data_IF_461339404438
#
_entry.id   IF_461339404438
#
_cell.length_a   1.000
_cell.length_b   1.000
_cell.length_c   1.000
_cell.angle_alpha   90.00
_cell.angle_beta   90.00
_cell.angle_gamma   90.00
#
_symmetry.space_group_name_H-M   'P 1'
#
loop_
_entity.id
_entity.type
_entity.pdbx_description
1 polymer ?
#
# COMPACT_ATOMS: atom_id res chain seq x y z
N UNK A 1 25.37 15.88 19.40
CA UNK A 1 26.38 14.42 19.66
C UNK A 1 25.30 14.25 20.71
N UNK A 2 24.53 13.20 20.94
CA UNK A 2 24.09 12.29 22.35
C UNK A 2 23.54 11.04 21.26
N UNK A 3 23.77 10.24 21.14
CA UNK A 3 23.89 8.86 20.33
C UNK A 3 22.70 8.36 21.48
N UNK A 4 21.40 8.45 20.89
CA UNK A 4 20.26 7.67 21.73
C UNK A 4 21.06 6.29 21.53
N UNK A 5 21.31 5.57 22.35
CA UNK A 5 21.92 4.41 22.81
C UNK A 5 20.77 3.53 23.00
N UNK A 6 19.72 2.75 21.98
CA UNK A 6 18.79 2.17 22.29
C UNK A 6 19.62 0.71 21.54
N UNK A 7 19.56 -0.27 22.16
CA UNK A 7 20.37 -1.83 22.60
C UNK A 7 19.23 -2.12 21.57
N UNK A 8 19.24 -2.50 20.44
CA UNK A 8 18.75 -3.43 19.24
C UNK A 8 19.67 -4.20 18.65
N UNK A 9 20.19 -5.60 19.54
CA UNK A 9 20.96 -6.64 19.13
C UNK A 9 22.23 -6.56 18.18
N UNK A 10 23.11 -6.01 18.88
CA UNK A 10 24.25 -6.03 18.31
C UNK A 10 24.49 -5.07 16.71
N UNK A 11 23.62 -4.50 16.52
CA UNK A 11 23.82 -3.10 15.39
C UNK A 11 23.45 -1.72 15.98
N UNK A 12 24.48 -0.92 15.61
CA UNK A 12 24.81 0.60 16.20
C UNK A 12 23.72 1.17 14.92
N UNK A 13 22.79 1.74 15.47
CA UNK A 13 21.81 2.69 14.63
C UNK A 13 22.58 3.64 14.12
N UNK A 14 23.14 3.89 12.97
CA UNK A 14 23.50 5.52 12.38
C UNK A 14 22.07 5.76 12.29
N UNK A 15 22.79 7.26 12.67
CA UNK A 15 21.52 8.24 12.05
C UNK A 15 21.21 8.18 10.65
N UNK A 16 20.04 7.65 10.15
CA UNK A 16 20.11 8.12 8.15
C UNK A 16 19.55 9.06 7.70
N UNK A 17 20.67 9.39 7.03
CA UNK A 17 21.12 10.29 6.04
C UNK A 17 19.25 10.26 5.08
N UNK A 18 18.24 11.60 5.52
CA UNK A 18 17.37 11.51 4.56
C UNK A 18 15.45 11.12 5.64
N UNK A 19 14.78 11.00 4.68
CA UNK A 19 13.57 10.70 5.41
C UNK A 19 13.91 9.58 6.31
N UNK A 20 13.24 9.93 7.73
CA UNK A 20 13.29 7.96 8.30
C UNK A 20 12.24 7.97 9.33
N UNK A 21 12.05 7.47 9.88
CA UNK A 21 11.45 6.70 11.10
C UNK A 21 12.35 6.29 12.58
N UNK A 22 11.54 6.66 13.51
CA UNK A 22 12.13 6.70 14.88
C UNK A 22 11.33 5.73 15.68
N UNK A 23 11.91 4.51 16.47
CA UNK A 23 11.18 3.94 17.31
C UNK A 23 11.69 3.57 18.53
N UNK A 24 10.90 4.47 19.42
CA UNK A 24 11.23 4.35 20.95
C UNK A 24 10.73 3.48 22.17
N UNK A 25 11.45 3.33 23.28
CA UNK A 25 10.32 3.00 24.34
C UNK A 25 9.62 4.29 24.58
N UNK A 26 8.71 3.89 25.52
CA UNK A 26 7.72 5.19 26.38
C UNK A 26 8.61 6.33 26.80
N UNK A 27 9.48 5.20 27.92
CA UNK A 27 10.38 6.20 28.60
C UNK A 27 10.99 7.28 27.97
N UNK A 28 11.55 6.73 26.72
CA UNK A 28 12.30 7.01 25.87
C UNK A 28 11.79 8.88 25.01
N UNK A 29 10.34 8.79 25.14
CA UNK A 29 9.51 9.34 23.99
C UNK A 29 10.40 10.87 24.19
N UNK A 30 10.25 11.36 24.83
CA UNK A 30 10.81 13.01 24.85
C UNK A 30 12.04 13.21 24.12
N UNK A 31 13.04 12.41 24.19
CA UNK A 31 14.08 12.77 23.56
C UNK A 31 13.80 11.98 21.80
N UNK A 32 12.72 11.22 21.58
CA UNK A 32 12.16 11.39 20.44
C UNK A 32 11.43 12.54 19.48
N UNK A 33 10.66 12.97 20.82
CA UNK A 33 10.25 13.94 20.52
C UNK A 33 11.02 15.30 20.32
N UNK A 34 11.84 15.43 20.60
CA UNK A 34 13.23 16.52 20.50
C UNK A 34 14.05 15.70 19.64
N UNK A 35 14.11 14.55 19.20
CA UNK A 35 14.71 14.57 17.25
C UNK A 35 14.00 14.66 16.40
N UNK A 36 12.54 14.25 16.55
CA UNK A 36 11.35 14.76 15.65
C UNK A 36 11.18 16.00 15.36
N UNK A 37 11.33 17.10 16.20
CA UNK A 37 11.21 18.73 16.15
C UNK A 37 12.88 18.86 15.55
N UNK A 38 13.89 18.62 15.85
CA UNK A 38 14.96 18.59 14.91
C UNK A 38 15.12 18.41 13.74
N UNK A 39 14.52 17.39 13.11
CA UNK A 39 14.65 16.53 11.83
C UNK A 39 12.94 16.72 10.90
N UNK A 40 13.10 17.71 10.34
CA UNK A 40 12.09 17.70 9.32
C UNK A 40 11.51 16.56 8.56
N UNK A 41 12.80 15.61 7.57
CA UNK A 41 12.79 13.89 7.28
C UNK A 41 12.20 13.44 8.38
N UNK A 42 12.01 13.38 9.77
CA UNK A 42 11.19 11.93 10.35
C UNK A 42 9.82 12.28 10.14
N UNK A 43 9.33 11.09 9.41
CA UNK A 43 8.11 10.90 8.90
C UNK A 43 7.02 10.57 10.19
N UNK A 44 7.87 9.39 10.74
CA UNK A 44 6.76 8.91 11.98
C UNK A 44 7.56 8.07 13.13
N UNK A 45 6.92 7.83 14.02
CA UNK A 45 7.21 7.61 15.55
C UNK A 45 6.56 6.47 15.89
N UNK A 46 7.18 5.52 16.63
CA UNK A 46 6.86 4.44 16.88
C UNK A 46 7.40 4.42 18.20
N UNK A 47 6.31 4.12 19.38
CA UNK A 47 6.46 4.31 20.92
C UNK A 47 6.02 3.20 21.20
N UNK A 48 6.77 2.28 21.86
CA UNK A 48 6.63 1.23 22.38
C UNK A 48 6.42 0.91 24.28
N UNK A 49 5.56 0.23 25.14
CA UNK A 49 5.29 0.15 26.31
C UNK A 49 5.30 1.72 26.84
N UNK A 50 3.74 2.23 26.26
CA UNK A 50 3.78 3.70 26.23
C UNK A 50 4.45 4.00 27.59
N UNK A 51 4.52 5.49 27.76
CA UNK A 51 4.83 6.59 29.09
C UNK A 51 4.05 6.22 30.22
N UNK A 52 4.38 6.39 31.60
CA UNK A 52 3.48 6.51 32.13
C UNK A 52 2.62 7.68 32.34
N UNK A 53 3.19 8.76 31.81
CA UNK A 53 2.53 10.01 31.75
C UNK A 53 2.63 10.43 30.14
N UNK A 54 1.59 10.99 29.46
CA UNK A 54 1.61 11.35 28.22
C UNK A 54 2.59 12.81 27.94
N UNK A 55 3.27 12.66 27.03
CA UNK A 55 4.16 13.43 26.82
C UNK A 55 3.05 15.06 25.60
N UNK A 56 3.49 15.99 25.60
CA UNK A 56 3.14 16.84 24.65
C UNK A 56 3.29 16.47 23.04
N UNK A 57 2.11 15.64 22.55
CA UNK A 57 2.73 15.36 20.72
C UNK A 57 2.31 16.35 19.99
N UNK A 58 2.44 17.51 20.19
CA UNK A 58 1.96 18.56 19.03
C UNK A 58 2.84 18.81 17.78
N UNK A 59 4.08 18.25 18.53
CA UNK A 59 4.95 18.33 17.15
C UNK A 59 5.30 16.91 16.30
N UNK A 60 4.12 16.43 16.78
CA UNK A 60 3.90 15.47 15.50
C UNK A 60 2.93 15.66 14.74
N UNK A 61 2.03 16.97 14.86
CA UNK A 61 1.02 17.23 14.00
C UNK A 61 1.24 16.83 12.50
N UNK A 62 0.52 16.19 11.54
CA UNK A 62 0.72 16.03 10.30
C UNK A 62 1.73 14.69 10.13
N UNK A 63 2.32 14.09 11.57
CA UNK A 63 3.88 12.67 11.28
C UNK A 63 2.40 11.29 11.64
N UNK A 64 3.20 10.42 11.57
CA UNK A 64 2.77 9.28 12.00
C UNK A 64 2.97 8.80 13.36
N UNK A 65 2.23 8.16 13.90
CA UNK A 65 2.50 7.75 15.35
C UNK A 65 1.82 6.46 15.70
N UNK A 66 3.04 5.13 15.85
CA UNK A 66 2.28 4.12 16.25
C UNK A 66 2.86 3.51 17.64
N UNK A 67 1.72 2.82 18.04
CA UNK A 67 1.39 2.62 19.73
C UNK A 67 1.64 1.40 19.53
N UNK A 68 2.10 1.00 20.54
CA UNK A 68 2.67 -0.34 20.96
C UNK A 68 2.08 -0.65 22.51
N UNK A 69 1.33 -1.70 23.36
CA UNK A 69 1.23 -1.68 24.52
C UNK A 69 0.68 -3.38 24.74
N UNK A 70 0.60 -3.50 25.82
CA UNK A 70 0.04 -4.40 26.28
C UNK A 70 -1.47 -4.17 26.59
N UNK A 71 -1.80 -3.17 27.26
CA UNK A 71 -2.75 -2.21 28.00
C UNK A 71 -3.64 -1.61 27.02
N UNK A 72 -4.60 -2.22 27.02
CA UNK A 72 -6.06 -0.95 25.70
C UNK A 72 -6.61 -0.01 26.13
N UNK A 73 -6.28 -0.36 27.56
CA UNK A 73 -6.78 1.05 27.97
C UNK A 73 -5.87 2.34 27.62
N UNK A 74 -4.42 2.03 27.93
CA UNK A 74 -3.39 2.83 27.89
C UNK A 74 -3.43 3.12 26.28
N UNK A 75 -3.37 2.29 25.44
CA UNK A 75 -3.56 2.59 24.43
C UNK A 75 -4.84 3.50 23.57
N UNK A 76 -6.19 3.37 24.32
CA UNK A 76 -7.38 3.93 23.81
C UNK A 76 -6.48 5.35 24.22
N UNK A 77 -6.17 5.85 25.67
CA UNK A 77 -5.92 7.18 26.12
C UNK A 77 -5.29 7.93 25.66
N UNK A 78 -3.68 7.02 25.30
CA UNK A 78 -2.85 7.40 24.13
C UNK A 78 -3.34 8.51 22.41
N UNK A 79 -4.29 7.39 21.92
CA UNK A 79 -4.45 7.60 21.00
C UNK A 79 -5.83 8.87 20.97
N UNK A 80 -6.48 8.79 21.53
CA UNK A 80 -7.18 10.07 22.06
C UNK A 80 -6.39 11.56 22.06
N UNK A 81 -5.09 11.14 22.91
CA UNK A 81 -4.54 12.89 23.09
C UNK A 81 -3.84 13.11 21.42
N UNK A 82 -2.85 11.56 20.96
CA UNK A 82 -2.52 12.00 19.10
C UNK A 82 -3.47 12.75 18.58
N UNK A 83 -4.42 11.87 18.31
CA UNK A 83 -6.20 12.60 17.18
C UNK A 83 -5.87 13.87 17.61
N UNK A 84 -5.94 14.40 19.09
CA UNK A 84 -6.30 15.75 19.19
C UNK A 84 -5.40 16.91 18.97
N UNK A 85 -3.89 16.18 18.79
CA UNK A 85 -2.71 16.78 18.33
C UNK A 85 -2.72 16.96 16.59
N UNK A 86 -3.70 16.50 15.68
CA UNK A 86 -3.42 16.48 14.76
C UNK A 86 -2.40 15.30 14.35
N UNK A 87 -2.47 13.68 14.78
CA UNK A 87 -1.73 13.24 14.47
C UNK A 87 -2.22 11.68 14.13
N UNK A 88 -1.57 11.39 12.68
CA UNK A 88 -2.19 10.25 12.15
C UNK A 88 -1.60 8.93 13.51
N UNK A 89 -2.56 8.62 14.06
CA UNK A 89 -2.37 7.51 15.13
C UNK A 89 -2.78 5.91 14.47
N UNK A 90 -1.70 5.02 14.92
CA UNK A 90 -2.36 3.67 14.39
C UNK A 90 -1.85 2.73 15.96
N UNK A 91 -2.01 1.48 16.32
CA UNK A 91 -1.60 0.48 17.58
C UNK A 91 -1.99 -0.44 17.29
N UNK A 92 -0.89 -1.18 18.07
CA UNK A 92 -0.69 -2.88 18.20
C UNK A 92 -1.09 -3.06 19.57
N UNK A 93 -2.27 -3.76 19.64
CA UNK A 93 -2.12 -4.60 21.38
C UNK A 93 -0.78 -5.40 21.42
N UNK A 94 0.40 -5.58 22.37
CA UNK A 94 1.21 -6.52 22.17
C UNK A 94 1.81 -6.03 23.70
N UNK A 95 2.60 -7.07 24.59
CA UNK A 95 3.09 -7.27 25.35
C UNK A 95 4.60 -7.63 25.57
N UNK A 96 4.71 -7.82 24.13
CA UNK A 96 6.30 -8.65 23.45
C UNK A 96 6.38 -8.07 22.50
N UNK A 97 6.41 -7.04 21.91
CA UNK A 97 6.50 -6.48 20.29
C UNK A 97 8.26 -6.71 20.06
N UNK A 98 8.08 -7.48 18.98
CA UNK A 98 9.85 -7.38 18.18
C UNK A 98 10.23 -6.03 17.84
N UNK A 99 10.95 -4.84 18.43
CA UNK A 99 11.70 -4.32 18.18
C UNK A 99 11.92 -4.23 16.09
N UNK A 100 12.59 -4.79 15.61
CA UNK A 100 12.75 -4.57 14.15
C UNK A 100 11.90 -5.04 13.23
N UNK A 101 10.25 -5.72 14.26
CA UNK A 101 9.19 -5.79 13.31
C UNK A 101 8.51 -4.42 13.43
N UNK A 102 8.58 -3.52 14.20
CA UNK A 102 7.52 -2.18 14.33
C UNK A 102 8.93 -1.41 13.72
N UNK A 103 9.96 -1.14 13.03
CA UNK A 103 10.59 -0.38 12.31
C UNK A 103 10.25 -0.44 10.65
N UNK A 104 9.47 -2.12 10.82
CA UNK A 104 9.12 -2.50 9.36
C UNK A 104 8.09 -1.97 9.01
N UNK A 105 7.22 -2.09 10.26
CA UNK A 105 5.56 -2.04 10.39
C UNK A 105 5.60 -0.71 9.96
N UNK A 106 6.45 0.36 10.19
CA UNK A 106 6.14 1.68 10.36
C UNK A 106 6.88 2.30 9.20
N UNK A 107 7.67 1.57 7.88
CA UNK A 107 7.83 1.60 6.75
C UNK A 107 6.64 2.40 5.81
N UNK A 108 6.53 3.39 4.83
CA UNK A 108 5.70 4.05 4.16
C UNK A 108 5.50 3.12 2.74
N UNK A 109 4.30 2.97 2.46
CA UNK A 109 3.98 1.76 1.28
C UNK A 109 3.07 3.09 0.48
N UNK A 110 3.77 3.45 -0.85
CA UNK A 110 3.04 4.31 -1.51
C UNK A 110 1.89 3.03 -2.06
N UNK A 111 0.93 3.45 -3.44
CA UNK A 111 0.05 2.88 -3.96
C UNK A 111 0.48 3.03 -5.42
N UNK A 112 0.55 2.63 -6.38
CA UNK A 112 0.32 3.21 -7.71
C UNK A 112 -0.56 2.44 -8.40
N UNK A 113 -1.70 2.98 -8.87
CA UNK A 113 -2.98 2.85 -9.61
C UNK A 113 -2.80 2.46 -11.52
N UNK A 114 -2.43 1.44 -12.02
CA UNK A 114 -2.18 1.63 -13.71
C UNK A 114 -3.48 1.64 -14.03
N UNK A 115 -3.75 2.93 -14.59
CA UNK A 115 -5.19 3.16 -15.26
C UNK A 115 -4.65 4.07 -17.08
N UNK A 116 -3.84 3.43 -17.18
CA UNK A 116 -3.50 3.79 -18.35
C UNK A 116 -3.50 3.17 -19.67
N UNK A 117 -3.94 1.49 -19.35
CA UNK A 117 -3.81 0.89 -20.62
C UNK A 117 -5.51 1.07 -21.16
N UNK A 118 -5.05 0.58 -22.62
CA UNK A 118 -6.44 0.95 -23.65
C UNK A 118 -7.88 -0.23 -23.57
N UNK A 119 -8.63 -0.22 -23.80
CA UNK A 119 -9.73 -0.68 -23.43
C UNK A 119 -10.29 -1.80 -24.63
N UNK A 120 -9.20 -2.22 -25.23
CA UNK A 120 -9.70 -2.67 -26.95
C UNK A 120 -10.41 -3.51 -26.94
N UNK A 121 -10.55 -4.65 -26.34
CA UNK A 121 -11.50 -5.39 -26.06
C UNK A 121 -12.55 -5.45 -25.75
N UNK A 122 -12.75 -4.21 -25.17
CA UNK A 122 -14.45 -3.80 -24.92
C UNK A 122 -14.99 -2.82 -25.74
N UNK A 123 -16.01 -3.33 -26.36
CA UNK A 123 -16.39 -2.46 -27.45
C UNK A 123 -17.94 -1.20 -26.65
N UNK A 124 -17.01 -0.26 -26.47
CA UNK A 124 -17.73 0.98 -25.87
C UNK A 124 -17.07 1.29 -24.94
N UNK A 125 -17.80 2.45 -24.19
CA UNK A 125 -16.67 3.47 -23.26
C UNK A 125 -16.10 2.70 -22.25
N UNK A 126 -14.82 3.58 -22.01
CA UNK A 126 -13.34 3.32 -21.68
C UNK A 126 -13.77 2.42 -20.39
N UNK A 127 -13.42 1.55 -20.04
CA UNK A 127 -13.77 0.25 -19.04
C UNK A 127 -13.83 0.74 -17.67
N UNK A 128 -12.57 1.72 -17.36
CA UNK A 128 -12.37 2.06 -16.12
C UNK A 128 -13.47 3.05 -15.58
N UNK A 129 -14.24 3.61 -16.40
CA UNK A 129 -15.41 4.87 -16.44
C UNK A 129 -16.55 4.19 -16.01
N UNK A 130 -16.72 2.33 -16.22
CA UNK A 130 -18.08 1.86 -16.02
C UNK A 130 -18.38 1.94 -14.42
N UNK A 131 -19.68 1.88 -13.92
CA UNK A 131 -19.92 2.14 -12.71
C UNK A 131 -19.78 0.66 -11.90
N UNK A 132 -19.47 0.36 -10.68
CA UNK A 132 -19.49 -0.96 -10.07
C UNK A 132 -20.33 -0.18 -8.49
N UNK A 133 -21.34 -0.44 -8.52
CA UNK A 133 -21.88 -0.20 -6.82
C UNK A 133 -22.07 1.59 -7.28
N UNK A 134 -22.22 2.08 -8.31
CA UNK A 134 -22.56 3.36 -8.64
C UNK A 134 -21.00 4.56 -8.31
N UNK A 135 -20.05 3.59 -8.78
CA UNK A 135 -18.75 4.51 -8.66
C UNK A 135 -18.17 3.89 -9.63
N UNK A 136 -17.41 4.81 -10.73
CA UNK A 136 -16.44 4.51 -11.54
C UNK A 136 -15.31 3.18 -10.70
N UNK A 137 -14.91 2.34 -11.84
CA UNK A 137 -14.33 1.17 -11.36
C UNK A 137 -12.53 1.79 -11.13
N UNK A 138 -11.94 2.72 -11.74
CA UNK A 138 -10.77 3.02 -11.27
C UNK A 138 -11.05 3.83 -9.66
N UNK A 139 -12.06 4.23 -9.54
CA UNK A 139 -11.70 4.47 -8.08
C UNK A 139 -12.39 3.49 -6.75
N UNK A 140 -12.99 2.53 -7.39
CA UNK A 140 -12.41 1.57 -6.37
C UNK A 140 -11.17 1.01 -5.69
N UNK A 141 -10.30 0.81 -6.89
CA UNK A 141 -9.12 0.43 -7.04
C UNK A 141 -7.91 2.00 -6.18
N UNK A 142 -8.70 2.61 -6.54
CA UNK A 142 -7.91 4.50 -5.63
C UNK A 142 -8.05 3.66 -3.95
N UNK A 143 -9.65 4.12 -4.01
CA UNK A 143 -10.16 3.62 -2.28
C UNK A 143 -9.88 2.77 -1.64
N UNK A 144 -9.48 1.27 -2.27
CA UNK A 144 -8.97 0.14 -2.00
C UNK A 144 -7.48 1.01 -1.66
N UNK A 145 -7.04 0.99 -2.20
CA UNK A 145 -5.46 1.52 -2.01
C UNK A 145 -5.15 2.28 -0.55
N UNK A 146 -6.29 3.47 -0.38
CA UNK A 146 -6.06 4.52 0.45
C UNK A 146 -7.10 3.58 1.62
N UNK A 147 -7.74 3.09 1.55
CA UNK A 147 -8.25 2.33 2.96
C UNK A 147 -7.73 1.02 3.44
N UNK A 148 -6.77 0.53 2.47
CA UNK A 148 -5.60 -0.27 2.57
C UNK A 148 -4.62 0.25 3.70
N UNK A 149 -4.35 1.10 3.83
CA UNK A 149 -3.13 1.93 4.63
C UNK A 149 -1.95 2.49 3.81
N UNK A 150 -1.99 2.69 2.37
CA UNK A 150 -1.42 3.32 1.63
C UNK A 150 -1.64 4.64 1.84
N UNK A 151 -0.01 5.37 2.16
CA UNK A 151 0.34 6.80 1.86
C UNK A 151 0.26 7.75 1.16
N UNK A 152 0.65 6.93 -0.26
CA UNK A 152 0.15 7.80 -0.94
C UNK A 152 -0.98 7.21 -2.01
N UNK A 153 -1.31 7.56 -3.01
CA UNK A 153 -2.15 6.77 -4.39
C UNK A 153 -2.06 7.85 -5.14
N UNK A 154 -0.93 7.52 -6.11
CA UNK A 154 -0.40 7.46 -7.64
C UNK A 154 -1.49 6.84 -8.48
N UNK A 155 -2.13 7.60 -9.04
CA UNK A 155 -2.86 7.30 -10.29
C UNK A 155 -2.26 7.55 -11.70
N UNK A 156 -1.95 6.55 -12.10
CA UNK A 156 -1.49 6.89 -14.02
C UNK A 156 -2.12 6.71 -15.32
N UNK A 157 -2.40 7.55 -15.94
CA UNK A 157 -3.62 7.86 -16.48
C UNK A 157 -3.02 8.53 -18.12
N UNK A 158 -3.94 8.02 -18.76
CA UNK A 158 -3.30 8.37 -20.47
C UNK A 158 -4.61 9.09 -20.93
N UNK A 159 -5.49 8.81 -20.71
CA UNK A 159 -7.43 9.15 -21.60
C UNK A 159 -7.85 10.32 -20.15
N UNK A 160 -8.26 11.36 -20.67
CA UNK A 160 -8.79 12.22 -19.31
C UNK A 160 -9.86 12.16 -18.94
N UNK A 161 -10.88 11.34 -19.14
CA UNK A 161 -11.93 10.87 -18.89
C UNK A 161 -11.56 10.27 -17.59
N UNK A 162 -10.38 9.36 -17.32
CA UNK A 162 -9.79 8.36 -16.15
C UNK A 162 -9.71 9.55 -15.52
N UNK A 163 -8.89 10.85 -15.65
CA UNK A 163 -8.47 12.09 -14.72
C UNK A 163 -9.86 12.76 -14.37
N UNK A 164 -10.72 13.17 -15.06
CA UNK A 164 -11.74 13.69 -14.53
C UNK A 164 -12.70 12.73 -13.41
N UNK A 165 -13.10 11.46 -13.70
CA UNK A 165 -13.42 10.45 -12.49
C UNK A 165 -12.82 10.15 -11.57
N UNK A 166 -11.43 10.25 -11.53
CA UNK A 166 -10.95 10.46 -10.21
C UNK A 166 -10.68 11.32 -9.47
N UNK A 167 -10.73 12.90 -10.19
CA UNK A 167 -10.90 14.08 -9.20
C UNK A 167 -9.75 13.95 -8.12
N UNK A 168 -9.81 14.78 -7.24
CA UNK A 168 -9.30 14.59 -6.06
C UNK A 168 -8.73 13.80 -4.87
N UNK A 169 -9.61 12.44 -5.21
CA UNK A 169 -9.42 11.49 -4.78
C UNK A 169 -8.00 10.90 -4.63
N UNK A 170 -7.10 10.94 -5.60
CA UNK A 170 -5.44 10.33 -5.47
C UNK A 170 -4.70 11.40 -6.34
N UNK A 171 -3.86 11.38 -6.27
CA UNK A 171 -2.16 11.81 -7.20
C UNK A 171 -2.67 11.39 -8.76
N UNK A 172 -2.52 12.81 -9.55
CA UNK A 172 -2.95 11.99 -11.11
C UNK A 172 -1.74 12.14 -11.42
N UNK A 173 -0.88 11.60 -12.32
CA UNK A 173 0.48 11.50 -13.30
C UNK A 173 -0.20 10.53 -14.57
N UNK A 174 0.39 12.11 -15.64
CA UNK A 174 -0.37 11.40 -16.79
C UNK A 174 1.06 10.96 -17.69
N UNK A 175 0.81 9.42 -18.28
CA UNK A 175 1.65 8.69 -19.22
C UNK A 175 1.34 8.82 -20.52
N UNK A 176 2.15 10.02 -21.26
CA UNK A 176 2.18 10.14 -22.98
C UNK A 176 2.64 8.80 -23.62
N UNK A 177 3.05 7.70 -23.12
CA UNK A 177 3.72 6.63 -23.96
C UNK A 177 2.94 5.26 -23.00
N UNK A 178 1.96 5.40 -22.68
CA UNK A 178 1.33 4.32 -22.45
C UNK A 178 1.12 3.19 -23.59
N UNK A 179 1.37 3.26 -24.88
CA UNK A 179 1.02 2.86 -26.18
C UNK A 179 2.16 1.79 -26.28
N UNK A 180 3.23 2.28 -25.67
CA UNK A 180 4.40 1.68 -25.48
C UNK A 180 4.62 0.57 -24.40
N UNK A 181 3.97 0.26 -23.89
CA UNK A 181 3.26 -0.84 -22.88
C UNK A 181 3.19 -1.08 -21.89
N UNK A 182 2.93 -1.40 -20.60
CA UNK A 182 2.70 -1.83 -19.14
C UNK A 182 3.95 -1.11 -18.25
N UNK A 183 5.23 -1.28 -19.37
CA UNK A 183 6.28 -1.13 -17.86
C UNK A 183 6.47 0.88 -18.35
N UNK A 184 6.30 1.52 -19.37
CA UNK A 184 5.90 2.85 -18.97
C UNK A 184 5.25 3.59 -17.81
N UNK A 185 4.32 3.27 -17.79
CA UNK A 185 3.15 3.31 -17.26
C UNK A 185 3.38 2.83 -15.39
N UNK A 186 4.35 2.20 -15.09
CA UNK A 186 4.61 1.42 -13.61
C UNK A 186 5.54 2.47 -13.56
N UNK A 187 6.72 2.80 -14.48
CA UNK A 187 7.83 3.72 -14.53
C UNK A 187 7.60 4.91 -14.30
N UNK A 188 6.21 5.98 -15.06
CA UNK A 188 6.12 7.26 -14.25
C UNK A 188 5.52 7.12 -12.65
N UNK A 189 4.76 5.74 -12.68
CA UNK A 189 4.09 5.65 -10.95
C UNK A 189 5.14 5.48 -9.97
N UNK A 190 6.24 5.01 -10.44
CA UNK A 190 7.58 4.76 -9.43
C UNK A 190 7.85 5.92 -9.22
N UNK A 191 8.46 6.72 -10.27
CA UNK A 191 9.00 8.40 -10.10
C UNK A 191 8.20 9.15 -9.65
N UNK A 192 6.72 9.13 -9.34
CA UNK A 192 5.75 10.01 -8.80
C UNK A 192 5.60 9.67 -7.60
N UNK A 193 5.84 8.39 -7.16
CA UNK A 193 5.86 8.23 -5.75
C UNK A 193 6.90 9.00 -4.50
N UNK A 194 6.76 9.35 -3.44
CA UNK A 194 7.84 10.64 -2.62
C UNK A 194 8.83 9.80 -2.51
N UNK A 195 10.14 10.37 -2.35
CA UNK A 195 10.95 9.88 -1.91
C UNK A 195 11.53 8.83 -0.40
N UNK A 196 10.15 9.02 0.47
CA UNK A 196 10.27 8.25 1.78
C UNK A 196 9.58 6.99 1.09
N UNK A 197 8.80 6.39 0.36
CA UNK A 197 8.27 5.32 0.18
C UNK A 197 8.84 4.58 0.13
N UNK A 198 8.71 3.31 0.82
CA UNK A 198 9.67 1.86 0.74
C UNK A 198 9.39 0.90 0.23
N UNK A 199 7.77 0.62 -0.13
CA UNK A 199 7.79 0.05 -1.23
C UNK A 199 5.86 1.06 -1.82
N UNK A 200 6.39 -0.12 -3.26
CA UNK A 200 5.09 0.03 -4.00
C UNK A 200 3.84 -0.74 -4.27
N UNK A 201 2.83 -0.52 -3.58
CA UNK A 201 1.67 -1.38 -4.07
C UNK A 201 1.08 -0.78 -5.49
N UNK A 202 1.47 -2.00 -6.11
CA UNK A 202 0.71 -2.15 -7.39
C UNK A 202 -0.17 -2.62 -7.67
N UNK A 203 -1.31 -1.56 -8.31
CA UNK A 203 -2.96 -2.25 -8.34
C UNK A 203 -2.88 -1.71 -10.05
N UNK A 204 -4.29 -2.87 -10.37
CA UNK A 204 -5.33 -2.43 -11.74
C UNK A 204 -5.98 -1.69 -11.68
N UNK A 205 -6.60 -0.62 -12.23
CA UNK A 205 -7.59 0.32 -12.31
C UNK A 205 -8.69 -0.32 -12.84
N UNK A 206 -8.98 -1.40 -13.19
CA UNK A 206 -10.30 -2.46 -13.53
C UNK A 206 -10.35 -3.42 -12.85
N UNK A 207 -9.89 -3.35 -11.86
CA UNK A 207 -9.97 -4.85 -10.75
C UNK A 207 -10.63 -4.06 -9.44
N UNK A 208 -12.00 -3.93 -9.38
CA UNK A 208 -13.13 -3.09 -8.64
C UNK A 208 -13.38 -3.97 -7.21
N UNK A 209 -12.88 -5.34 -7.51
CA UNK A 209 -13.26 -6.38 -6.58
C UNK A 209 -11.95 -6.67 -5.54
N UNK A 210 -11.17 -6.02 -5.59
CA UNK A 210 -9.66 -5.92 -4.81
C UNK A 210 -10.02 -4.60 -3.43
N UNK A 211 -10.57 -5.24 -2.75
CA UNK A 211 -10.93 -4.60 -1.60
C UNK A 211 -9.93 -4.04 -0.79
N UNK A 212 -9.62 -3.20 0.03
CA UNK A 212 -8.70 -2.53 0.94
C UNK A 212 -8.59 -3.94 2.02
N UNK A 213 -9.25 -4.62 2.52
CA UNK A 213 -8.48 -5.65 3.22
C UNK A 213 -7.48 -6.45 2.71
N UNK A 214 -7.54 -6.64 1.23
CA UNK A 214 -6.45 -7.55 0.70
C UNK A 214 -5.51 -7.10 0.76
N UNK A 215 -5.63 -5.03 0.15
CA UNK A 215 -3.81 -4.57 0.45
C UNK A 215 -3.54 -4.36 1.85
N UNK A 216 -4.10 -4.30 3.04
CA UNK A 216 -3.98 -4.01 4.10
C UNK A 216 -3.29 -5.76 4.54
N UNK A 217 -3.65 -6.89 4.35
CA UNK A 217 -2.71 -7.94 4.28
C UNK A 217 -1.52 -7.97 3.12
N UNK A 218 -1.63 -7.68 2.20
CA UNK A 218 -0.28 -7.54 1.72
C UNK A 218 0.58 -6.75 2.28
N UNK A 219 0.51 -5.46 2.42
CA UNK A 219 1.32 -4.07 3.27
C UNK A 219 1.82 -5.02 4.61
N UNK A 220 0.73 -5.79 5.29
CA UNK A 220 1.36 -6.28 6.64
C UNK A 220 2.15 -7.87 6.10
N UNK A 221 2.00 -8.61 5.39
CA UNK A 221 2.93 -9.55 4.66
C UNK A 221 4.34 -8.73 4.59
N UNK A 222 4.26 -7.94 3.65
CA UNK A 222 5.39 -7.23 3.21
C UNK A 222 6.67 -6.42 4.21
N UNK A 223 5.58 -6.30 5.17
CA UNK A 223 6.28 -6.00 6.55
C UNK A 223 6.88 -6.72 7.01
N UNK A 224 6.67 -8.09 6.96
CA UNK A 224 6.65 -9.58 8.10
C UNK A 224 8.66 -9.21 7.68
N UNK A 225 9.12 -10.21 8.74
CA UNK A 225 10.50 -10.49 8.96
C UNK A 225 11.40 -10.64 7.76
N UNK A 226 12.16 -10.64 6.91
CA UNK A 226 12.65 -11.06 5.98
C UNK A 226 12.31 -9.88 4.77
N UNK A 227 11.23 -9.37 4.76
CA UNK A 227 10.48 -8.03 3.61
C UNK A 227 10.96 -8.55 2.08
N UNK A 228 9.30 -9.82 1.46
CA UNK A 228 9.62 -10.15 0.72
C UNK A 228 7.94 -9.11 -0.22
N UNK A 229 8.70 -9.11 -1.79
CA UNK A 229 7.79 -8.71 -2.67
C UNK A 229 5.78 -9.72 -2.48
N UNK A 230 5.01 -9.00 -1.98
CA UNK A 230 4.20 -9.76 -1.46
C UNK A 230 3.13 -10.00 -2.62
N UNK A 231 2.39 -10.85 -2.54
CA UNK A 231 1.22 -11.08 -4.45
C UNK A 231 -0.25 -11.85 -3.44
N UNK A 232 -1.32 -11.31 -4.40
CA UNK A 232 -2.22 -11.24 -3.50
C UNK A 232 -2.45 -12.63 -4.89
N UNK A 233 -3.20 -13.90 -4.02
CA UNK A 233 -3.53 -14.66 -4.81
C UNK A 233 -5.17 -15.49 -4.88
N UNK A 234 -5.69 -16.09 -5.66
CA UNK A 234 -6.78 -16.65 -5.46
C UNK A 234 -7.00 -18.24 -5.37
N UNK A 235 -7.56 -18.83 -4.68
CA UNK A 235 -7.22 -20.42 -4.18
C UNK A 235 -7.72 -20.96 -5.84
N UNK A 236 -8.46 -20.44 -6.50
CA UNK A 236 -9.34 -21.02 -7.83
C UNK A 236 -8.41 -21.60 -9.18
N UNK A 237 -7.19 -20.51 -8.95
CA UNK A 237 -6.21 -20.68 -10.22
C UNK A 237 -4.90 -22.03 -10.03
N UNK A 238 -4.85 -22.76 -8.68
CA UNK A 238 -4.08 -24.24 -8.34
C UNK A 238 -4.75 -25.04 -9.57
N UNK A 239 -5.09 -24.71 -10.52
CA UNK A 239 -6.15 -26.03 -11.34
C UNK A 239 -5.71 -25.63 -12.95
N UNK A 240 -4.37 -25.21 -13.27
CA UNK A 240 -4.22 -25.49 -14.78
C UNK A 240 -2.62 -25.75 -15.01
N UNK A 241 -2.39 -27.28 -15.67
CA UNK A 241 -1.37 -27.93 -15.86
C UNK A 241 0.00 -27.40 -16.24
N UNK A 242 0.63 -27.01 -15.07
CA UNK A 242 2.25 -26.80 -15.21
C UNK A 242 2.57 -28.30 -15.09
N UNK A 243 3.68 -28.15 -16.23
CA UNK A 243 5.07 -28.85 -16.09
C UNK A 243 5.75 -29.55 -14.59
N UNK A 244 6.00 -30.84 -14.38
CA UNK A 244 6.21 -31.37 -13.33
C UNK A 244 7.74 -30.82 -12.90
N UNK A 245 7.41 -29.66 -11.86
CA UNK A 245 8.35 -29.56 -11.23
C UNK A 245 8.76 -28.07 -11.32
N UNK A 246 7.83 -27.17 -11.85
CA UNK A 246 7.55 -25.74 -11.77
C UNK A 246 6.26 -25.21 -11.11
N UNK A 247 6.05 -25.14 -9.62
CA UNK A 247 5.23 -24.73 -9.11
C UNK A 247 5.36 -22.89 -9.21
N UNK A 248 4.81 -22.54 -10.37
CA UNK A 248 5.12 -21.18 -10.42
C UNK A 248 3.58 -20.91 -10.12
N UNK A 249 3.18 -19.86 -9.08
CA UNK A 249 2.69 -19.60 -8.46
C UNK A 249 1.60 -18.51 -9.62
N UNK A 250 0.48 -18.56 -10.27
CA UNK A 250 0.15 -17.83 -11.27
C UNK A 250 -0.53 -16.61 -10.34
N UNK A 251 -0.11 -15.88 -10.77
CA UNK A 251 -0.80 -14.15 -9.63
C UNK A 251 -1.16 -13.28 -10.24
N UNK A 252 -2.08 -11.99 -10.35
CA UNK A 252 -2.10 -10.80 -11.12
C UNK A 252 -1.84 -9.94 -9.72
N UNK A 253 -1.70 -8.55 -9.90
CA UNK A 253 -2.19 -7.39 -9.25
C UNK A 253 -2.98 -7.62 -8.42
N UNK A 254 -3.18 -7.16 -6.98
CA UNK A 254 -2.36 -6.40 -6.51
C UNK A 254 -0.77 -7.28 -5.64
N UNK A 255 0.50 -6.46 -6.65
CA UNK A 255 1.65 -6.86 -5.51
C UNK A 255 2.10 -5.47 -4.90
N UNK A 256 3.08 -5.84 -3.94
CA UNK A 256 3.76 -5.10 -3.21
C UNK A 256 5.23 -5.07 -3.42
N UNK A 257 6.14 -4.07 -4.08
CA UNK A 257 7.29 -4.12 -4.56
C UNK A 257 8.66 -3.60 -3.76
N UNK A 258 9.26 -3.62 -3.08
CA UNK A 258 10.18 -3.21 -2.17
C UNK A 258 10.96 -2.04 -2.77
N UNK A 259 11.39 -1.08 -2.32
CA UNK A 259 12.07 -0.04 -3.37
C UNK A 259 13.10 -0.32 -3.51
N UNK A 260 14.27 -1.46 -3.33
CA UNK A 260 15.22 -1.96 -3.67
C UNK A 260 15.24 -3.17 -5.35
N UNK A 261 13.64 -3.38 -5.69
CA UNK A 261 13.75 -3.96 -6.91
C UNK A 261 13.27 -2.34 -7.74
N UNK A 262 13.42 -1.10 -7.71
CA UNK A 262 13.14 -0.33 -8.19
C UNK A 262 13.79 -0.01 -9.53
N UNK A 263 15.08 -0.04 -9.47
CA UNK A 263 15.62 -0.29 -10.35
C UNK A 263 15.80 -1.44 -11.42
N UNK A 264 15.59 -2.46 -11.03
CA UNK A 264 15.15 -3.68 -12.18
C UNK A 264 13.56 -3.17 -12.73
N UNK A 265 12.85 -2.82 -12.23
CA UNK A 265 11.63 -2.17 -12.36
C UNK A 265 11.94 -1.36 -13.48
N UNK A 266 12.52 -0.06 -12.94
CA UNK A 266 12.83 0.67 -14.03
C UNK A 266 13.53 0.65 -15.35
N UNK A 267 14.36 -0.42 -15.59
CA UNK A 267 14.75 -1.38 -16.74
C UNK A 267 13.86 -2.07 -17.38
N UNK A 268 13.11 -2.10 -16.70
CA UNK A 268 11.95 -3.22 -17.76
C UNK A 268 11.29 -2.25 -19.19
N UNK A 269 11.10 -3.28 -20.30
CA UNK A 269 10.26 -2.34 -21.24
C UNK A 269 9.18 -3.26 -22.22
N UNK A 270 8.19 -2.67 -23.02
CA UNK A 270 6.97 -2.80 -23.20
C UNK A 270 5.87 -3.11 -22.30
N UNK A 271 5.79 -4.71 -22.90
CA UNK A 271 4.37 -4.85 -22.17
C UNK A 271 4.65 -5.70 -20.64
N UNK A 272 6.44 -5.19 -20.41
CA UNK A 272 6.50 -5.99 -18.89
C UNK A 272 5.55 -5.21 -17.79
N UNK A 273 5.75 -6.21 -16.83
CA UNK A 273 5.51 -5.92 -15.68
C UNK A 273 6.35 -6.60 -14.73
N UNK A 274 5.92 -6.27 -13.37
CA UNK A 274 6.68 -7.21 -12.11
C UNK A 274 6.62 -8.72 -12.23
N UNK A 275 5.92 -8.90 -13.09
CA UNK A 275 5.79 -10.27 -13.22
C UNK A 275 7.31 -11.37 -13.98
N UNK A 276 7.50 -10.03 -15.00
CA UNK A 276 8.77 -10.56 -15.42
C UNK A 276 9.97 -10.88 -14.70
N UNK A 277 9.77 -9.96 -13.49
CA UNK A 277 11.05 -10.18 -12.53
C UNK A 277 11.06 -11.33 -11.44
N UNK A 278 9.92 -10.99 -10.84
CA UNK A 278 9.23 -11.96 -10.19
C UNK A 278 9.01 -13.53 -10.26
N UNK A 279 8.80 -14.18 -11.70
CA UNK A 279 8.41 -15.57 -11.77
C UNK A 279 9.96 -16.15 -11.95
N UNK A 280 10.45 -15.67 -12.58
CA UNK A 280 12.25 -16.14 -11.91
C UNK A 280 12.45 -16.37 -10.77
N UNK A 281 11.82 -15.66 -9.75
CA UNK A 281 12.22 -15.72 -8.12
C UNK A 281 11.01 -15.76 -7.66
N UNK A 282 10.30 -17.15 -7.56
CA UNK A 282 8.70 -17.20 -6.67
C UNK A 282 9.42 -17.44 -5.51
N UNK A 283 10.68 -18.15 -5.02
CA UNK A 283 11.29 -18.03 -3.13
C UNK A 283 11.07 -16.47 -2.89
N UNK A 284 11.49 -15.59 -3.75
CA UNK A 284 11.10 -14.52 -3.21
C UNK A 284 9.73 -13.90 -3.04
N UNK A 285 8.77 -14.52 -3.19
CA UNK A 285 7.29 -14.21 -3.20
C UNK A 285 6.94 -14.76 -2.25
N UNK A 286 5.90 -13.63 -1.37
CA UNK A 286 5.50 -14.01 -0.40
C UNK A 286 3.38 -14.25 -0.80
N UNK A 287 3.07 -15.25 -0.71
CA UNK A 287 1.48 -15.33 -1.10
C UNK A 287 0.56 -14.99 0.16
N UNK A 288 -0.27 -13.93 0.01
CA UNK A 288 -1.35 -13.76 0.75
C UNK A 288 -2.76 -13.97 0.04
N UNK A 289 -3.38 -15.18 0.75
CA UNK A 289 -4.85 -15.35 0.29
C UNK A 289 -5.64 -13.94 0.14
N UNK A 290 -6.09 -13.85 -0.96
CA UNK A 290 -7.48 -12.70 -0.97
C UNK A 290 -8.54 -12.76 -0.72
N UNK A 291 -9.10 -12.57 0.07
CA UNK A 291 -10.78 -12.48 0.05
C UNK A 291 -10.83 -11.69 -0.81
N UNK A 292 -11.35 -11.82 -2.40
CA UNK A 292 -12.26 -11.30 -3.16
C UNK A 292 -11.52 -11.82 -4.36
N UNK A 293 -11.89 -11.68 -5.78
CA UNK A 293 -11.27 -12.78 -6.85
C UNK A 293 -10.22 -11.15 -7.83
N UNK A 294 -9.18 -11.04 -7.80
CA UNK A 294 -8.58 -9.92 -8.85
C UNK A 294 -8.07 -10.36 -10.49
N UNK A 295 -9.83 -10.91 -10.21
CA UNK A 295 -10.33 -10.75 -11.90
C UNK A 295 -10.09 -10.01 -12.61
N UNK A 296 -9.66 -9.27 -13.69
CA UNK A 296 -9.29 -8.51 -14.76
C UNK A 296 -10.99 -8.20 -15.28
N UNK A 297 -11.30 -7.28 -15.52
CA UNK A 297 -12.68 -7.07 -16.10
C UNK A 297 -12.38 -6.48 -17.91
N UNK A 298 -12.24 -7.67 -18.53
CA UNK A 298 -11.63 -7.25 -19.58
C UNK A 298 -12.80 -7.54 -21.49
N UNK A 299 -13.93 -8.08 -20.67
CA UNK A 299 -15.19 -7.91 -21.64
C UNK A 299 -16.39 -7.60 -21.04
N UNK A 300 -17.23 -7.11 -21.97
CA UNK A 300 -18.50 -7.38 -21.55
C UNK A 300 -19.57 -8.44 -20.65
N UNK A 301 -18.92 -9.44 -20.92
CA UNK A 301 -19.53 -10.65 -20.39
C UNK A 301 -18.77 -10.59 -18.77
N UNK A 302 -17.37 -10.10 -18.48
CA UNK A 302 -17.01 -10.11 -17.55
C UNK A 302 -17.60 -8.73 -16.21
N UNK A 303 -17.56 -7.67 -16.82
CA UNK A 303 -18.70 -7.01 -16.27
C UNK A 303 -20.16 -7.11 -16.01
N UNK A 304 -20.49 -7.81 -16.52
CA UNK A 304 -22.01 -8.63 -16.46
C UNK A 304 -21.92 -9.25 -15.23
N UNK A 305 -20.67 -10.22 -15.02
CA UNK A 305 -20.81 -11.03 -13.71
C UNK A 305 -20.54 -10.35 -12.76
N UNK A 306 -19.85 -9.01 -12.46
CA UNK A 306 -19.94 -8.38 -11.65
C UNK A 306 -20.91 -7.74 -11.28
N UNK A 307 -22.12 -7.13 -12.25
CA UNK A 307 -23.32 -6.64 -11.40
C UNK A 307 -24.19 -7.60 -10.59
N UNK A 308 -23.87 -9.12 -11.46
CA UNK A 308 -24.74 -10.33 -10.52
C UNK A 308 -24.29 -10.08 -8.81
N UNK A 309 -22.91 -10.01 -8.65
CA UNK A 309 -22.67 -9.45 -7.49
C UNK A 309 -22.92 -9.04 -6.68
N UNK A 310 -23.12 -7.82 -7.59
CA UNK A 310 -23.88 -6.68 -6.21
C UNK A 310 -24.79 -5.99 -7.06
N UNK A 311 -25.84 -6.77 -6.62
CA UNK A 311 -27.50 -6.68 -7.32
C UNK A 311 -27.58 -5.23 -7.06
N UNK A 312 -28.54 -4.08 -7.90
CA UNK A 312 -28.17 -2.46 -7.66
C UNK A 312 -29.57 -2.58 -6.14
N UNK A 313 -29.32 -1.77 -5.35
CA UNK A 313 -30.64 -1.63 -4.53
C UNK A 313 -31.46 -1.41 -5.00
N UNK A 314 -32.38 -1.66 -4.98
CA UNK A 314 -33.51 -0.97 -5.66
C UNK A 314 -33.99 0.30 -4.93
N UNK A 315 -33.69 1.22 -5.85
CA UNK A 315 -34.62 2.92 -5.34
C UNK A 315 -35.79 2.15 -4.17
N UNK A 316 -35.48 2.82 -2.91
CA UNK A 316 -36.61 2.80 -2.10
C UNK A 316 -37.55 4.26 -3.13
N UNK A 317 -38.47 3.47 -3.39
CA UNK A 317 -40.08 4.40 -4.50
C UNK A 317 -39.95 5.49 -3.24
N UNK A 318 -39.81 6.97 -2.78
CA UNK A 318 -40.50 7.92 -1.62
C UNK A 318 -41.66 7.71 -2.31
N UNK A 319 -42.73 6.96 -1.05
CA UNK A 319 -43.66 7.06 -1.03
C UNK A 319 -44.10 8.40 -0.27
#
# INVERSE_FOLDING_TARGET
MSDLELPIRGRTYREPEGPHSVVVRGRDIEAALQHVASREDCRSLAVISLPTTAPDLTVLAGRRLLLVDGDSGRLRDFAELALRADVEVEWIRSARPPFDRLAAALLPIGAIVLAAGSSSRMSGPQKLLLEVEGMPMVRHAVESASDGGCQQVVVVYSAREVKEAVGDSAELVHNPDAQTGMASSLKVGLRALRPEIEAAAVLLGDQPLVGSRTIAALLRAWRREGSRPAVAVSKKRDSDEGTPGRRAVHWTPPVVLAREMWDDLNALEGDAGARQILDGHPELLDTVPAPGRPDDIDTPEDYAKILTLFPRRKSRKRA
#
